data_IF_419044766723
#
_entry.id   IF_419044766723
#
_cell.length_a   1.000
_cell.length_b   1.000
_cell.length_c   1.000
_cell.angle_alpha   90.00
_cell.angle_beta   90.00
_cell.angle_gamma   90.00
#
_symmetry.space_group_name_H-M   'P 1'
#
loop_
_entity.id
_entity.type
_entity.pdbx_description
1 polymer ?
#
# COMPACT_ATOMS: atom_id res chain seq x y z
N UNK A 1 17.52 25.72 -82.88
CA UNK A 1 17.71 24.44 -81.71
C UNK A 1 16.80 24.50 -81.34
N UNK A 2 15.40 23.61 -81.22
CA UNK A 2 14.53 23.03 -81.10
C UNK A 2 14.51 22.35 -79.40
N UNK A 3 14.01 22.83 -78.47
CA UNK A 3 13.47 22.53 -76.87
C UNK A 3 12.24 22.02 -76.88
N UNK A 4 12.82 20.86 -76.89
CA UNK A 4 11.15 19.88 -76.07
C UNK A 4 10.68 19.51 -75.23
N UNK A 5 9.52 20.28 -74.85
CA UNK A 5 9.18 19.96 -73.51
C UNK A 5 8.09 18.69 -73.37
N UNK A 6 8.83 17.73 -72.53
CA UNK A 6 8.14 16.40 -71.71
C UNK A 6 7.74 17.26 -70.71
N UNK A 7 5.94 16.79 -70.87
CA UNK A 7 5.17 16.65 -70.18
C UNK A 7 5.25 14.94 -69.47
N UNK A 8 4.98 14.84 -67.88
CA UNK A 8 4.97 13.99 -66.88
C UNK A 8 3.40 13.83 -66.33
N UNK A 9 2.74 13.08 -67.03
CA UNK A 9 1.52 12.90 -66.59
C UNK A 9 1.32 11.90 -65.26
N UNK A 10 0.84 12.35 -64.03
CA UNK A 10 1.21 11.96 -62.97
C UNK A 10 -0.35 11.49 -62.85
N UNK A 11 -0.58 9.95 -62.97
CA UNK A 11 -1.69 8.83 -62.75
C UNK A 11 -1.94 9.08 -60.95
N UNK A 12 -3.03 9.37 -60.68
CA UNK A 12 -3.73 9.27 -59.21
C UNK A 12 -3.92 7.81 -58.96
N UNK A 13 -3.03 7.24 -58.45
CA UNK A 13 -3.52 6.16 -57.74
C UNK A 13 -4.41 6.08 -56.43
N UNK A 14 -5.84 5.56 -56.75
CA UNK A 14 -6.83 5.94 -56.10
C UNK A 14 -6.39 4.78 -54.42
N UNK A 15 -6.21 4.65 -53.49
CA UNK A 15 -5.95 4.21 -52.84
C UNK A 15 -7.00 4.03 -51.68
N UNK A 16 -7.22 2.31 -52.12
CA UNK A 16 -8.26 1.42 -51.13
C UNK A 16 -7.94 1.83 -49.60
N UNK A 17 -8.39 2.50 -49.19
CA UNK A 17 -9.16 2.75 -47.65
C UNK A 17 -9.29 1.29 -47.10
N UNK A 18 -8.37 0.85 -47.16
CA UNK A 18 -8.13 -0.69 -45.65
C UNK A 18 -8.87 0.47 -44.83
N UNK A 19 -10.30 0.03 -44.25
CA UNK A 19 -10.68 0.08 -43.33
C UNK A 19 -10.46 -0.92 -41.97
N UNK A 20 -9.97 -0.12 -41.18
CA UNK A 20 -8.81 -0.90 -40.23
C UNK A 20 -10.60 -1.35 -38.99
N UNK A 21 -10.20 -2.87 -38.95
CA UNK A 21 -11.38 -3.53 -37.99
C UNK A 21 -11.22 -3.27 -36.55
N UNK A 22 -12.19 -2.99 -35.71
CA UNK A 22 -11.83 -2.40 -34.81
C UNK A 22 -11.77 -3.40 -33.80
N UNK A 23 -10.55 -3.40 -33.56
CA UNK A 23 -9.91 -4.37 -32.15
C UNK A 23 -10.20 -4.25 -31.22
N UNK A 24 -11.58 -5.75 -31.11
CA UNK A 24 -12.30 -5.82 -29.71
C UNK A 24 -11.65 -5.48 -28.44
N UNK A 25 -12.15 -4.47 -27.92
CA UNK A 25 -12.03 -4.40 -26.18
C UNK A 25 -12.27 -5.02 -25.36
N UNK A 26 -11.35 -6.03 -24.96
CA UNK A 26 -11.59 -7.05 -23.70
C UNK A 26 -12.61 -6.26 -22.78
N UNK A 27 -13.53 -6.57 -22.18
CA UNK A 27 -13.91 -5.66 -20.98
C UNK A 27 -12.91 -5.69 -19.89
N UNK A 28 -12.83 -4.75 -18.97
CA UNK A 28 -11.96 -4.14 -18.17
C UNK A 28 -12.83 -4.88 -17.13
N UNK A 29 -12.04 -5.93 -16.47
CA UNK A 29 -12.80 -6.77 -15.61
C UNK A 29 -12.32 -5.65 -14.33
N UNK A 30 -13.67 -5.04 -13.64
CA UNK A 30 -14.01 -4.39 -12.31
C UNK A 30 -14.21 -5.16 -11.40
N UNK A 31 -13.43 -5.26 -10.57
CA UNK A 31 -13.93 -5.85 -9.20
C UNK A 31 -15.01 -5.08 -8.45
N UNK A 32 -16.00 -5.33 -8.20
CA UNK A 32 -16.74 -4.49 -7.23
C UNK A 32 -16.54 -3.62 -5.99
N UNK A 33 -16.70 -3.28 -5.05
CA UNK A 33 -16.43 -2.58 -4.07
C UNK A 33 -16.65 -3.39 -3.07
N UNK A 34 -15.54 -3.84 -2.37
CA UNK A 34 -16.45 -5.25 -0.94
C UNK A 34 -17.17 -4.33 -0.02
N UNK A 35 -17.90 -5.11 0.39
CA UNK A 35 -18.93 -4.51 1.38
C UNK A 35 -18.18 -4.30 2.54
N UNK A 36 -19.04 -3.15 3.47
CA UNK A 36 -18.56 -3.55 4.52
C UNK A 36 -18.83 -4.23 5.72
N UNK A 37 -19.70 -4.69 5.46
CA UNK A 37 -19.97 -5.80 6.66
C UNK A 37 -18.95 -7.23 6.59
N UNK A 38 -17.87 -6.68 5.58
CA UNK A 38 -17.49 -8.19 4.93
C UNK A 38 -18.25 -9.33 4.44
N UNK A 39 -19.14 -8.98 3.58
CA UNK A 39 -19.86 -9.97 3.75
C UNK A 39 -19.03 -10.87 2.65
N UNK A 40 -18.47 -10.36 1.31
CA UNK A 40 -17.47 -10.71 0.48
C UNK A 40 -16.13 -11.54 0.90
N UNK A 41 -15.68 -11.36 2.19
CA UNK A 41 -14.46 -12.17 3.21
C UNK A 41 -14.68 -13.37 3.15
N UNK A 42 -13.48 -14.42 3.31
CA UNK A 42 -11.89 -14.09 3.26
C UNK A 42 -11.84 -14.04 1.94
N UNK A 43 -10.92 -12.62 1.49
CA UNK A 43 -10.20 -12.66 -0.23
C UNK A 43 -8.49 -12.46 -0.09
N UNK A 44 -8.06 -13.28 -0.54
CA UNK A 44 -5.80 -13.04 0.03
C UNK A 44 -5.60 -12.74 -1.33
N UNK A 45 -5.65 -13.13 -2.27
CA UNK A 45 -5.11 -12.80 -3.50
C UNK A 45 -6.33 -12.25 -4.85
N UNK A 46 -5.16 -11.51 -6.00
CA UNK A 46 -5.66 -10.42 -6.53
C UNK A 46 -5.14 -10.88 -7.84
N UNK A 47 -5.88 -10.65 -8.81
CA UNK A 47 -5.04 -10.87 -10.20
C UNK A 47 -4.57 -8.99 -10.47
N UNK A 48 -5.16 -8.23 -9.78
CA UNK A 48 -5.11 -6.30 -10.57
C UNK A 48 -5.27 -6.30 -9.02
N UNK A 49 -4.42 -4.39 -8.90
CA UNK A 49 -5.11 -3.43 -8.04
C UNK A 49 -6.19 -3.50 -7.45
N UNK A 50 -6.70 -2.86 -6.62
CA UNK A 50 -8.08 -2.97 -6.53
C UNK A 50 -9.26 -1.71 -7.04
N UNK A 51 -10.18 -1.87 -7.53
CA UNK A 51 -10.91 -0.38 -8.00
C UNK A 51 -11.03 0.49 -7.28
N UNK A 52 -11.42 1.56 -7.53
CA UNK A 52 -11.33 2.95 -6.26
C UNK A 52 -12.75 2.85 -5.77
N UNK A 53 -12.79 2.55 -4.16
CA UNK A 53 -13.97 2.47 -3.70
C UNK A 53 -14.00 3.40 -2.35
N UNK A 54 -13.04 4.92 -2.47
CA UNK A 54 -13.42 5.92 -1.66
C UNK A 54 -14.33 6.56 -2.04
N UNK A 55 -15.26 6.79 -0.77
CA UNK A 55 -16.51 8.23 -1.72
C UNK A 55 -15.96 9.37 -1.14
N UNK A 56 -16.33 10.16 -1.64
CA UNK A 56 -16.14 11.87 -2.13
C UNK A 56 -16.59 12.44 -0.43
N UNK A 57 -16.24 13.29 -0.09
CA UNK A 57 -16.03 13.76 1.74
C UNK A 57 -16.08 13.12 2.57
N UNK A 58 -15.67 11.45 2.29
CA UNK A 58 -16.00 10.83 3.99
C UNK A 58 -14.99 10.92 4.66
N UNK A 59 -14.42 10.43 5.35
CA UNK A 59 -13.42 10.01 6.39
C UNK A 59 -13.26 8.89 6.62
N UNK A 60 -12.31 8.30 6.74
CA UNK A 60 -11.95 6.41 7.51
C UNK A 60 -11.20 6.38 8.44
N UNK A 61 -12.03 5.60 9.09
CA UNK A 61 -11.26 5.38 10.37
C UNK A 61 -10.97 3.56 10.01
N UNK A 62 -9.63 3.31 9.91
CA UNK A 62 -9.64 1.80 10.52
C UNK A 62 -9.51 1.52 12.27
N UNK A 63 -10.22 0.10 12.37
CA UNK A 63 -10.20 0.05 13.75
C UNK A 63 -9.60 -1.70 13.76
N UNK A 64 -8.42 -1.78 14.44
CA UNK A 64 -7.51 -3.07 14.83
C UNK A 64 -8.09 -3.16 15.48
N UNK A 65 -8.83 -4.73 15.67
CA UNK A 65 -8.96 -5.81 16.97
C UNK A 65 -7.52 -6.22 17.34
N UNK A 66 -7.02 -6.24 18.52
CA UNK A 66 -5.64 -7.03 18.37
C UNK A 66 -5.97 -8.18 19.45
N UNK A 67 -5.27 -8.62 20.28
CA UNK A 67 -4.97 -9.49 21.04
C UNK A 67 -4.51 -8.89 22.64
N UNK A 68 -3.55 -7.65 22.19
CA UNK A 68 -3.09 -6.69 22.64
C UNK A 68 -4.07 -5.49 22.95
N UNK A 69 -5.31 -5.24 22.36
CA UNK A 69 -5.99 -3.61 22.42
C UNK A 69 -6.57 -3.24 21.25
N UNK A 70 -7.31 -2.74 20.93
CA UNK A 70 -8.07 -2.12 20.11
C UNK A 70 -7.08 -0.71 19.59
N UNK A 71 -6.65 -0.32 18.09
CA UNK A 71 -5.80 0.69 17.94
C UNK A 71 -6.99 1.24 16.57
N UNK A 72 -7.26 2.41 16.92
CA UNK A 72 -8.06 3.12 15.70
C UNK A 72 -7.03 4.50 15.29
N UNK A 73 -7.48 4.24 14.26
CA UNK A 73 -6.54 4.82 12.95
C UNK A 73 -6.76 5.87 11.93
N UNK A 74 -6.95 7.09 12.40
CA UNK A 74 -7.84 7.87 11.31
C UNK A 74 -6.79 7.83 9.73
N UNK A 75 -7.29 7.58 8.68
CA UNK A 75 -6.66 7.02 7.42
C UNK A 75 -6.72 8.51 6.53
N UNK A 76 -5.04 9.04 6.46
CA UNK A 76 -5.19 9.87 5.68
C UNK A 76 -5.24 9.58 3.94
N UNK A 77 -6.79 10.19 3.41
CA UNK A 77 -7.09 9.93 2.20
C UNK A 77 -6.60 11.24 1.27
N UNK A 78 -6.12 12.21 2.00
CA UNK A 78 -5.99 13.72 1.37
C UNK A 78 -4.41 13.40 0.93
N UNK A 79 -3.55 12.91 1.47
CA UNK A 79 -2.18 12.82 1.12
C UNK A 79 -2.05 11.66 -0.02
N UNK A 80 -2.26 10.65 0.77
CA UNK A 80 -2.23 9.18 0.19
C UNK A 80 -3.78 8.34 0.01
N UNK A 81 -4.38 8.72 -1.46
CA UNK A 81 -5.68 8.17 -1.64
C UNK A 81 -5.69 7.10 -1.87
N UNK A 82 -4.37 6.61 -2.78
CA UNK A 82 -4.35 5.27 -3.42
C UNK A 82 -4.30 4.46 -2.44
N UNK A 83 -3.28 4.76 -1.85
CA UNK A 83 -3.13 4.09 -0.55
C UNK A 83 -3.98 3.33 0.51
N UNK A 84 -4.68 3.94 0.86
CA UNK A 84 -5.89 4.26 1.86
C UNK A 84 -7.05 3.50 0.86
N UNK A 85 -6.98 4.05 -0.35
CA UNK A 85 -7.85 2.67 -1.04
C UNK A 85 -7.27 1.47 -1.14
N UNK A 86 -6.51 1.40 -1.12
CA UNK A 86 -5.83 -0.25 -1.56
C UNK A 86 -5.38 -0.59 0.14
N UNK A 87 -5.48 -0.49 1.13
CA UNK A 87 -5.97 -0.59 2.53
C UNK A 87 -7.00 -0.71 2.77
N UNK A 88 -8.41 0.16 2.49
CA UNK A 88 -9.53 -0.32 2.86
C UNK A 88 -10.23 -1.12 2.42
N UNK A 89 -10.08 -1.23 0.42
CA UNK A 89 -10.49 -2.48 0.13
C UNK A 89 -10.04 -3.77 0.57
N UNK A 90 -9.13 -4.18 0.75
CA UNK A 90 -8.18 -5.15 1.87
C UNK A 90 -8.56 -5.68 2.71
N UNK A 91 -8.90 -4.69 3.65
CA UNK A 91 -9.47 -4.84 5.41
C UNK A 91 -10.93 -5.10 5.20
N UNK A 92 -11.81 -4.46 4.11
CA UNK A 92 -13.49 -5.15 4.09
C UNK A 92 -12.72 -6.84 3.40
N UNK A 93 -12.07 -6.98 2.54
CA UNK A 93 -11.96 -8.25 2.24
C UNK A 93 -11.36 -9.22 3.11
N UNK A 94 -10.99 -9.16 4.44
CA UNK A 94 -10.74 -9.38 5.52
C UNK A 94 -9.48 -10.18 5.47
N UNK A 95 -8.57 -9.12 4.69
CA UNK A 95 -7.24 -9.77 4.14
C UNK A 95 -6.19 -9.39 5.35
N UNK A 96 -6.47 -8.94 6.39
CA UNK A 96 -5.71 -8.86 7.84
C UNK A 96 -6.13 -9.27 8.60
N UNK A 97 -7.43 -10.08 8.64
CA UNK A 97 -8.06 -10.67 10.09
C UNK A 97 -7.53 -11.94 10.21
N UNK A 98 -7.18 -12.27 11.25
CA UNK A 98 -6.45 -13.58 11.86
C UNK A 98 -5.01 -13.45 11.62
N UNK A 99 -4.44 -12.36 11.16
CA UNK A 99 -2.91 -12.42 10.39
C UNK A 99 -2.03 -12.02 12.10
N UNK A 100 -0.85 -12.36 12.32
CA UNK A 100 0.09 -12.30 12.99
C UNK A 100 0.80 -10.26 12.99
N UNK A 101 1.03 -9.47 13.76
CA UNK A 101 2.34 -8.74 13.88
C UNK A 101 3.45 -9.17 14.54
N UNK A 102 4.22 -9.51 13.49
CA UNK A 102 5.27 -10.78 13.67
C UNK A 102 6.49 -9.68 14.08
N UNK A 103 6.56 -8.94 13.39
CA UNK A 103 8.27 -8.10 13.39
C UNK A 103 8.21 -6.80 14.72
N UNK A 104 8.90 -7.07 15.50
CA UNK A 104 9.09 -5.92 16.69
C UNK A 104 10.57 -5.25 16.16
N UNK A 105 10.82 -4.06 16.36
CA UNK A 105 12.06 -3.68 15.92
C UNK A 105 12.17 -2.23 16.88
N UNK A 106 12.76 -2.33 18.27
CA UNK A 106 12.82 -1.04 19.50
C UNK A 106 13.98 -0.06 18.82
N UNK A 107 15.16 -0.84 17.43
CA UNK A 107 15.93 0.35 17.17
C UNK A 107 15.08 1.39 16.38
N UNK A 108 13.88 1.22 15.95
CA UNK A 108 13.55 1.78 15.08
C UNK A 108 12.11 2.41 15.60
N UNK A 109 11.83 2.06 16.71
CA UNK A 109 10.20 1.96 17.33
C UNK A 109 9.18 1.14 16.33
N UNK A 110 9.07 0.47 15.69
CA UNK A 110 8.12 -0.07 14.44
C UNK A 110 8.01 -1.58 14.82
N UNK A 111 6.23 -1.94 14.74
CA UNK A 111 5.22 -3.51 14.91
C UNK A 111 5.00 -3.67 13.46
N UNK A 112 5.32 -4.44 12.99
CA UNK A 112 4.97 -4.80 11.19
C UNK A 112 4.12 -5.96 11.66
N UNK A 113 3.19 -6.16 10.89
CA UNK A 113 2.32 -6.78 10.12
C UNK A 113 1.86 -6.82 8.89
N UNK A 114 0.96 -7.90 8.23
CA UNK A 114 0.04 -7.73 6.90
C UNK A 114 0.18 -8.39 6.30
N UNK A 115 0.74 -9.67 6.92
CA UNK A 115 1.01 -10.69 5.80
C UNK A 115 0.23 -12.21 5.97
N UNK A 116 -0.82 -12.39 5.70
CA UNK A 116 -1.66 -13.30 5.47
C UNK A 116 -1.48 -14.84 5.38
N UNK A 117 -0.08 -14.86 4.13
CA UNK A 117 -0.01 -15.86 4.01
C UNK A 117 1.06 -16.90 4.82
N UNK A 118 1.83 -16.15 5.30
CA UNK A 118 3.27 -16.54 5.93
C UNK A 118 3.73 -16.04 7.43
N UNK A 119 2.72 -14.29 7.57
CA UNK A 119 2.68 -14.28 9.34
C UNK A 119 4.45 -13.52 8.88
N UNK A 120 4.85 -13.21 8.32
CA UNK A 120 6.47 -12.90 8.19
C UNK A 120 6.87 -11.92 6.65
N UNK A 121 8.20 -11.26 6.82
CA UNK A 121 8.98 -10.42 5.94
C UNK A 121 8.54 -11.12 4.49
N UNK A 122 8.55 -12.17 4.56
CA UNK A 122 8.81 -13.02 3.05
C UNK A 122 7.39 -13.27 2.39
N UNK A 123 6.44 -12.99 2.76
CA UNK A 123 4.88 -13.12 2.39
C UNK A 123 4.93 -12.39 0.89
N UNK A 124 4.26 -12.98 0.01
CA UNK A 124 4.24 -12.71 -1.54
C UNK A 124 3.08 -11.61 -1.68
N UNK A 125 2.33 -10.80 -0.53
CA UNK A 125 1.83 -10.06 -0.86
C UNK A 125 -0.26 -10.43 -1.62
N UNK A 126 -0.59 -9.20 -1.64
CA UNK A 126 -1.71 -9.53 -2.41
C UNK A 126 -2.23 -10.32 -4.11
N UNK A 127 -0.70 -10.05 -4.86
CA UNK A 127 -0.38 -10.88 -5.79
C UNK A 127 -0.06 -9.21 -6.88
N UNK A 128 -0.07 -7.77 -6.11
CA UNK A 128 0.17 -6.79 -7.06
C UNK A 128 0.89 -5.82 -6.08
N UNK A 129 1.74 -4.88 -6.30
CA UNK A 129 1.79 -3.63 -6.12
C UNK A 129 1.32 -2.55 -6.07
N UNK A 130 1.17 -1.34 -5.23
CA UNK A 130 0.74 -0.19 -5.42
C UNK A 130 1.75 0.90 -6.35
N UNK A 131 1.09 2.09 -6.80
CA UNK A 131 2.33 3.65 -6.85
C UNK A 131 2.73 4.13 -5.71
N UNK A 132 3.95 4.88 -5.80
CA UNK A 132 4.50 5.64 -4.65
C UNK A 132 3.43 7.22 -5.19
N UNK A 133 2.97 7.35 -3.95
CA UNK A 133 2.18 8.74 -4.13
C UNK A 133 3.22 9.66 -3.62
N UNK A 134 2.54 11.00 -2.96
CA UNK A 134 3.29 12.46 -2.00
C UNK A 134 4.58 12.35 -2.29
N UNK A 135 4.73 11.98 -4.25
CA UNK A 135 6.22 12.58 -4.17
C UNK A 135 7.17 12.13 -3.62
N UNK A 136 7.23 10.44 -3.34
CA UNK A 136 8.42 9.99 -2.77
C UNK A 136 9.53 9.34 -3.92
N UNK A 137 10.50 9.03 -3.47
CA UNK A 137 11.63 8.60 -4.57
C UNK A 137 12.31 9.88 -5.27
N UNK A 138 12.54 11.29 -4.84
CA UNK A 138 12.98 12.55 -4.78
C UNK A 138 14.83 11.81 -5.17
N UNK A 139 15.25 11.46 -6.77
CA UNK A 139 16.19 11.37 -6.74
C UNK A 139 17.26 12.44 -5.76
N UNK A 140 18.66 11.89 -4.91
CA UNK A 140 19.22 12.99 -4.39
C UNK A 140 19.88 13.18 -5.53
N UNK A 141 21.20 14.08 -5.98
CA UNK A 141 22.31 14.24 -6.21
C UNK A 141 23.50 13.42 -6.34
N UNK A 142 23.47 12.54 -5.09
CA UNK A 142 24.82 11.55 -4.84
C UNK A 142 24.05 9.96 -5.24
N UNK A 143 22.88 10.15 -5.83
CA UNK A 143 22.15 8.61 -6.37
C UNK A 143 21.49 7.93 -4.95
N UNK A 144 21.79 8.98 -3.73
CA UNK A 144 20.15 7.97 -2.96
C UNK A 144 18.87 8.74 -3.52
N UNK A 145 18.06 8.06 -2.53
CA UNK A 145 16.38 8.01 -2.91
C UNK A 145 15.91 8.94 -1.01
N UNK A 146 15.04 9.71 -1.96
CA UNK A 146 14.60 10.87 -0.20
C UNK A 146 13.33 11.00 -0.82
N UNK A 147 12.30 10.86 0.33
CA UNK A 147 11.05 11.18 0.45
C UNK A 147 10.27 12.36 1.16
N UNK A 148 9.41 12.91 1.11
CA UNK A 148 8.63 14.07 2.01
C UNK A 148 8.03 13.40 3.26
N UNK A 149 8.39 11.90 3.76
CA UNK A 149 7.94 12.33 4.86
C UNK A 149 8.38 12.15 5.65
N UNK A 150 7.88 12.57 7.47
CA UNK A 150 8.88 12.05 8.31
C UNK A 150 7.21 11.50 9.35
N UNK A 151 7.86 10.41 10.16
CA UNK A 151 7.29 9.98 11.32
C UNK A 151 7.42 9.99 12.52
N UNK A 152 6.05 9.78 13.31
CA UNK A 152 6.06 9.69 14.63
C UNK A 152 5.45 8.52 15.41
N UNK A 153 5.23 8.47 16.37
CA UNK A 153 4.56 6.97 17.20
C UNK A 153 2.86 7.39 16.97
N UNK A 154 2.26 6.46 16.42
CA UNK A 154 1.05 6.04 16.49
C UNK A 154 1.09 6.29 14.70
N UNK A 155 1.95 6.23 13.73
CA UNK A 155 1.75 6.99 12.26
C UNK A 155 1.43 5.37 11.84
N UNK A 156 0.51 5.11 10.87
CA UNK A 156 0.71 3.64 10.22
C UNK A 156 0.92 3.72 8.66
N UNK A 157 1.98 3.13 8.03
CA UNK A 157 2.65 3.03 7.16
C UNK A 157 3.17 2.11 6.38
N UNK A 158 2.86 1.94 4.97
CA UNK A 158 3.15 1.46 4.42
C UNK A 158 4.65 0.48 4.70
N UNK A 159 5.17 -1.12 4.33
CA UNK A 159 6.04 -1.55 4.39
C UNK A 159 6.13 -1.75 2.92
N UNK A 160 7.69 -1.64 2.50
CA UNK A 160 7.55 -1.97 1.18
C UNK A 160 9.14 -2.65 0.57
N UNK A 161 9.50 -3.18 -0.19
CA UNK A 161 10.68 -3.98 -1.03
C UNK A 161 11.75 -2.91 -1.30
N UNK A 162 13.25 -2.79 -2.18
CA UNK A 162 13.73 -2.47 -2.30
C UNK A 162 13.00 -1.79 -3.74
N UNK A 163 12.96 0.00 -3.87
CA UNK A 163 13.17 0.62 -5.47
C UNK A 163 11.52 0.98 -5.22
N UNK A 164 10.75 2.05 -6.08
CA UNK A 164 9.71 2.37 -6.27
C UNK A 164 9.37 1.47 -6.60
N UNK A 165 7.42 2.20 -6.33
CA UNK A 165 6.07 1.37 -6.77
C UNK A 165 6.45 0.04 -5.87
N UNK A 166 6.74 -0.88 -4.89
CA UNK A 166 6.95 -1.79 -4.39
C UNK A 166 6.20 -1.92 -2.89
N UNK A 167 5.69 -1.08 -2.52
CA UNK A 167 4.13 -1.66 -1.57
C UNK A 167 3.37 -2.19 -1.91
N UNK A 168 2.17 -3.28 -1.22
CA UNK A 168 1.81 -3.85 -1.76
C UNK A 168 0.51 -3.66 -0.02
N UNK A 169 0.03 -5.09 0.50
CA UNK A 169 -0.12 -5.23 1.89
C UNK A 169 0.30 -4.84 2.93
N UNK A 170 1.53 -5.17 3.02
CA UNK A 170 2.35 -5.01 4.69
C UNK A 170 2.98 -3.41 5.09
N UNK A 171 2.08 -3.45 6.10
CA UNK A 171 2.74 -2.13 6.81
C UNK A 171 3.25 -2.33 8.43
N UNK A 172 3.55 -1.26 8.68
CA UNK A 172 3.56 -1.26 10.37
C UNK A 172 3.52 0.14 10.82
N UNK A 173 3.37 0.11 12.49
CA UNK A 173 3.03 0.90 13.25
C UNK A 173 4.53 2.09 13.58
N UNK A 174 4.51 2.86 13.92
CA UNK A 174 5.05 3.78 14.72
C UNK A 174 5.13 3.80 15.96
N UNK A 175 5.42 2.58 17.20
CA UNK A 175 5.21 2.39 18.22
C UNK A 175 5.56 3.35 19.42
N UNK A 176 6.67 4.02 19.39
CA UNK A 176 7.41 5.05 19.89
C UNK A 176 8.43 6.50 19.40
N UNK A 177 9.04 7.30 19.84
CA UNK A 177 9.87 8.16 18.95
C UNK A 177 11.06 7.88 18.15
N UNK A 178 11.29 6.94 18.18
CA UNK A 178 12.92 6.09 17.63
C UNK A 178 12.36 6.46 15.98
N UNK A 179 10.91 6.13 15.86
CA UNK A 179 10.56 5.68 14.16
C UNK A 179 11.14 6.98 13.32
N UNK A 180 11.02 7.96 14.02
CA UNK A 180 11.42 9.36 13.46
C UNK A 180 12.81 9.34 12.78
N UNK A 181 13.80 8.13 13.21
CA UNK A 181 15.05 8.10 12.23
C UNK A 181 14.68 7.78 11.14
N UNK A 182 13.88 6.93 10.77
CA UNK A 182 13.30 6.82 9.19
C UNK A 182 13.38 8.30 8.31
N UNK A 183 13.29 9.33 9.15
CA UNK A 183 13.14 10.76 8.14
C UNK A 183 14.09 10.84 7.15
N UNK A 184 15.01 10.69 7.70
CA UNK A 184 16.71 10.47 6.69
C UNK A 184 16.20 10.08 5.33
N UNK A 185 15.34 8.89 5.40
CA UNK A 185 15.00 8.28 3.60
C UNK A 185 14.01 8.97 3.24
N UNK A 186 12.56 8.77 4.46
CA UNK A 186 11.71 9.63 4.24
C UNK A 186 10.11 9.37 3.03
N UNK A 187 10.80 7.35 2.65
CA UNK A 187 10.27 7.00 1.36
C UNK A 187 9.25 5.86 1.68
N UNK A 188 8.82 6.00 3.27
CA UNK A 188 7.69 5.08 3.46
C UNK A 188 6.44 5.90 3.29
N UNK A 189 5.28 5.50 2.71
CA UNK A 189 4.16 5.75 2.37
C UNK A 189 3.38 5.77 3.75
N UNK A 190 3.14 7.25 4.37
CA UNK A 190 2.46 7.52 5.96
C UNK A 190 1.23 7.56 5.53
N UNK A 191 0.08 6.51 5.98
CA UNK A 191 -1.25 6.74 5.63
C UNK A 191 -1.91 7.04 6.25
N UNK A 192 -1.99 7.15 7.77
CA UNK A 192 -2.68 6.76 9.00
C UNK A 192 -2.37 7.39 10.14
N UNK A 193 -2.85 7.91 10.83
CA UNK A 193 -2.59 7.77 12.63
C UNK A 193 -3.40 7.33 13.33
N UNK A 194 -2.15 6.84 14.28
CA UNK A 194 -3.10 6.64 15.69
C UNK A 194 -3.87 7.53 16.63
N UNK A 195 -4.79 6.98 17.32
CA UNK A 195 -5.54 8.13 18.27
C UNK A 195 -4.14 7.65 19.68
N UNK A 196 -5.04 8.47 20.39
CA UNK A 196 -3.81 8.01 21.95
C UNK A 196 -4.27 7.12 22.59
N UNK A 197 -5.48 6.52 22.81
CA UNK A 197 -5.40 5.19 23.03
C UNK A 197 -4.75 4.32 22.35
N UNK A 198 -4.69 4.25 21.22
CA UNK A 198 -4.16 3.40 19.88
C UNK A 198 -2.42 3.48 20.34
N UNK A 199 -2.05 5.03 20.36
CA UNK A 199 -0.81 4.97 20.65
C UNK A 199 -0.28 4.22 22.01
N UNK A 200 -0.83 4.31 22.99
CA UNK A 200 -0.60 3.40 24.22
C UNK A 200 -0.54 2.18 24.18
N UNK A 201 -1.53 1.52 23.23
CA UNK A 201 -1.34 -0.03 23.04
C UNK A 201 -0.43 -0.72 22.80
N UNK A 202 0.24 0.66 21.32
CA UNK A 202 1.29 0.62 20.47
C UNK A 202 3.04 0.10 21.55
N UNK A 203 2.74 1.41 21.96
CA UNK A 203 3.51 1.45 23.28
C UNK A 203 3.76 0.29 24.00
N UNK A 204 2.50 -0.37 24.95
CA UNK A 204 2.69 -1.53 25.62
C UNK A 204 2.95 -2.83 24.70
N UNK A 205 2.80 -2.66 23.61
CA UNK A 205 3.29 -3.94 22.91
C UNK A 205 4.22 -4.22 22.51
N UNK A 206 4.98 -3.02 22.49
CA UNK A 206 6.55 -2.85 21.84
C UNK A 206 7.47 -3.61 23.26
N UNK A 207 6.27 -3.51 24.38
CA UNK A 207 7.30 -3.82 25.52
C UNK A 207 7.35 -5.81 25.16
N UNK A 208 6.49 -6.24 24.27
CA UNK A 208 6.50 -7.81 24.21
C UNK A 208 7.86 -8.26 23.08
N UNK A 209 8.87 -7.26 22.86
CA UNK A 209 9.51 -7.75 21.83
C UNK A 209 10.82 -8.18 23.04
N UNK A 210 11.17 -9.44 21.85
CA UNK A 210 12.08 -10.26 21.97
C UNK A 210 13.25 -10.54 21.26
N UNK A 211 14.60 -10.31 20.96
CA UNK A 211 15.64 -10.94 19.89
C UNK A 211 15.53 -11.80 19.26
N UNK A 212 15.43 -11.87 17.98
CA UNK A 212 15.63 -12.70 17.19
C UNK A 212 16.36 -13.12 16.16
N UNK A 213 17.81 -13.84 16.64
CA UNK A 213 19.35 -13.76 16.15
C UNK A 213 19.28 -14.62 15.07
N UNK A 214 18.27 -15.20 14.31
CA UNK A 214 18.08 -15.13 13.17
C UNK A 214 17.38 -14.37 12.24
N UNK A 215 16.50 -13.11 13.14
CA UNK A 215 15.82 -12.58 11.45
C UNK A 215 16.60 -11.22 11.40
N UNK A 216 16.84 -11.63 10.31
CA UNK A 216 17.94 -9.98 9.57
C UNK A 216 17.30 -8.14 10.20
N UNK A 217 16.01 -8.86 10.64
CA UNK A 217 14.98 -7.46 10.92
C UNK A 217 14.90 -7.09 12.54
N UNK A 218 15.58 -7.85 13.05
CA UNK A 218 15.28 -7.51 14.52
C UNK A 218 14.72 -8.39 15.40
N UNK A 219 13.39 -8.73 15.98
CA UNK A 219 12.91 -9.71 16.68
C UNK A 219 11.75 -9.50 16.58
N UNK A 220 11.10 -10.48 17.17
CA UNK A 220 9.01 -10.35 17.46
C UNK A 220 8.62 -10.35 18.47
N UNK A 221 7.50 -10.47 18.91
CA UNK A 221 7.16 -10.58 20.82
C UNK A 221 7.40 -12.41 21.04
N UNK A 222 7.44 -11.75 22.46
CA UNK A 222 7.77 -13.04 23.65
C UNK A 222 6.21 -13.93 22.93
N UNK A 223 5.14 -13.43 22.35
CA UNK A 223 4.31 -14.37 22.48
C UNK A 223 3.44 -13.56 21.15
N UNK A 224 2.54 -14.68 20.32
CA UNK A 224 1.70 -14.33 19.37
C UNK A 224 1.22 -12.94 19.35
N UNK A 225 0.97 -12.22 18.56
CA UNK A 225 0.35 -10.79 18.68
C UNK A 225 -0.55 -11.08 17.47
N UNK A 226 -2.03 -11.23 18.02
CA UNK A 226 -2.69 -11.52 16.65
C UNK A 226 -3.62 -9.90 16.17
N UNK A 227 -3.85 -9.86 15.01
CA UNK A 227 -5.03 -8.76 14.53
C UNK A 227 -6.18 -9.66 14.23
N UNK A 228 -7.25 -9.80 15.33
CA UNK A 228 -8.15 -10.52 15.15
C UNK A 228 -9.12 -9.93 14.12
N UNK A 229 -9.52 -8.44 13.71
CA UNK A 229 -10.04 -7.87 12.74
C UNK A 229 -9.52 -6.58 12.55
N UNK A 230 -9.50 -6.31 11.09
CA UNK A 230 -9.91 -4.66 10.84
C UNK A 230 -10.70 -4.82 10.48
N UNK A 231 -11.63 -3.44 11.24
CA UNK A 231 -13.00 -2.91 10.81
C UNK A 231 -12.76 -1.57 10.29
N UNK A 232 -13.28 -1.06 9.18
CA UNK A 232 -13.43 0.08 8.35
C UNK A 232 -14.72 1.13 8.85
N UNK A 233 -14.73 2.00 9.87
CA UNK A 233 -15.72 2.97 9.72
C UNK A 233 -15.95 4.28 8.95
N UNK A 234 -16.64 4.80 8.92
CA UNK A 234 -16.94 5.57 7.74
C UNK A 234 -17.88 6.70 8.65
N UNK A 235 -17.11 8.24 8.32
CA UNK A 235 -17.66 9.54 9.36
C UNK A 235 -18.13 10.53 8.16
#
# INVERSE_FOLDING_TARGET
>A
MMVGSLAFVVAAGRGSGKTATPVPTLPTIVDPCPALDKSDAPRLAFSHRPTWCLENGVEYTAVFDTTEGEIRVALDRHNTPETVNNFVVLARYGYYDGTMLFRFDPTIDIIQGGAPHTNSWSDPGPGYTIPDEGGQFLKLAGGGLSGPFTYQAGDLVMARSAGPNSSGAQFFFGSGPRVSLLDGQGTYLRFGQADEAGRAVLAAMMGLYQTDDLSPYGGGPIRDVFIRSVTIEVG
#
